data_IF_096938003903
#
_entry.id   IF_096938003903
#
_cell.length_a   1.000
_cell.length_b   1.000
_cell.length_c   1.000
_cell.angle_alpha   90.00
_cell.angle_beta   90.00
_cell.angle_gamma   90.00
#
_symmetry.space_group_name_H-M   'P 1'
#
loop_
_entity.id
_entity.type
_entity.pdbx_description
1 polymer ?
#
# COMPACT_ATOMS: atom_id res chain seq x y z
N UNK A 1 46.69 -3.24 -6.54
CA UNK A 1 46.61 -1.79 -5.14
C UNK A 1 46.29 -2.20 -3.70
N UNK A 2 47.29 -1.59 -3.08
CA UNK A 2 47.37 -1.40 -1.33
C UNK A 2 46.62 0.23 -1.15
N UNK A 3 45.83 -0.32 -0.19
CA UNK A 3 45.46 1.20 0.24
C UNK A 3 46.17 1.17 1.99
N UNK A 4 46.18 2.22 2.69
CA UNK A 4 46.12 2.47 3.76
C UNK A 4 45.01 2.17 4.64
N UNK A 5 45.38 1.75 5.82
CA UNK A 5 43.81 1.32 6.63
C UNK A 5 43.35 2.78 7.47
N UNK A 6 44.19 3.99 7.31
CA UNK A 6 43.27 5.53 7.55
C UNK A 6 42.12 6.10 6.45
N UNK A 7 42.87 5.16 5.01
CA UNK A 7 42.17 5.81 3.63
C UNK A 7 40.90 4.65 3.39
N UNK A 8 40.62 3.41 4.22
CA UNK A 8 39.63 2.54 4.19
C UNK A 8 38.04 3.58 4.50
N UNK A 9 36.76 3.08 3.34
CA UNK A 9 35.90 3.53 3.64
C UNK A 9 35.33 3.04 5.03
N UNK A 10 34.60 4.00 5.69
CA UNK A 10 33.93 3.40 7.21
C UNK A 10 32.73 2.87 6.74
N UNK A 11 32.10 2.89 5.62
CA UNK A 11 30.91 1.97 5.39
C UNK A 11 31.13 0.67 5.36
N UNK A 12 29.87 -0.35 6.37
CA UNK A 12 30.82 -1.55 6.80
C UNK A 12 30.30 -1.89 4.87
N UNK A 13 31.13 -3.62 4.49
CA UNK A 13 30.60 -4.38 3.50
C UNK A 13 29.54 -4.42 3.48
N UNK A 14 28.13 -3.98 2.58
CA UNK A 14 26.90 -4.83 2.77
C UNK A 14 27.12 -6.32 2.29
N UNK A 15 26.98 -7.81 2.98
CA UNK A 15 27.09 -9.08 2.59
C UNK A 15 25.88 -8.94 1.80
N UNK A 16 26.08 -10.09 0.59
CA UNK A 16 24.86 -10.58 -0.27
C UNK A 16 24.94 -11.88 0.36
N UNK A 17 23.57 -12.77 0.92
CA UNK A 17 23.58 -14.05 0.88
C UNK A 17 23.75 -14.49 -0.56
N UNK A 18 24.56 -15.25 -0.97
CA UNK A 18 24.23 -16.54 -2.38
C UNK A 18 22.88 -17.27 -2.20
N UNK A 19 22.33 -17.43 -1.44
CA UNK A 19 21.03 -18.17 -0.68
C UNK A 19 19.47 -17.37 -0.97
N UNK A 20 19.98 -16.27 -0.79
CA UNK A 20 18.61 -14.64 -0.92
C UNK A 20 18.76 -14.70 -2.32
N UNK A 21 17.15 -14.58 -2.83
CA UNK A 21 16.63 -14.59 -4.03
C UNK A 21 16.22 -12.92 -4.24
N UNK A 22 17.24 -12.39 -3.99
CA UNK A 22 17.09 -10.73 -4.47
C UNK A 22 16.13 -10.10 -5.21
N UNK A 23 16.10 -10.97 -6.74
CA UNK A 23 15.53 -10.57 -7.71
C UNK A 23 13.65 -10.70 -7.60
N UNK A 24 13.41 -11.78 -6.52
CA UNK A 24 12.04 -12.23 -6.12
C UNK A 24 11.86 -10.92 -4.90
N UNK A 25 12.31 -10.91 -4.02
CA UNK A 25 12.29 -9.53 -3.28
C UNK A 25 12.03 -8.44 -3.82
N UNK A 26 12.63 -8.12 -4.75
CA UNK A 26 12.67 -6.98 -5.31
C UNK A 26 11.18 -6.57 -6.08
N UNK A 27 10.59 -7.87 -6.28
CA UNK A 27 9.32 -8.60 -7.34
C UNK A 27 8.18 -7.88 -6.31
N UNK A 28 8.21 -8.82 -5.12
CA UNK A 28 7.46 -8.51 -3.79
C UNK A 28 7.42 -6.88 -3.60
N UNK A 29 8.19 -6.45 -3.27
CA UNK A 29 8.63 -4.97 -3.13
C UNK A 29 7.53 -3.96 -3.88
N UNK A 30 7.49 -4.52 -5.11
CA UNK A 30 7.50 -4.03 -6.22
C UNK A 30 5.69 -3.97 -6.28
N UNK A 31 5.43 -4.89 -6.12
CA UNK A 31 3.65 -5.55 -5.91
C UNK A 31 3.33 -5.32 -4.57
N UNK A 32 3.83 -5.05 -3.57
CA UNK A 32 3.61 -4.42 -2.27
C UNK A 32 3.27 -3.22 -2.47
N UNK A 33 3.97 -2.37 -3.13
CA UNK A 33 4.06 -0.87 -3.64
C UNK A 33 2.78 -0.78 -4.37
N UNK A 34 2.45 -1.38 -5.34
CA UNK A 34 1.43 -0.79 -6.06
C UNK A 34 0.00 -1.21 -5.38
N UNK A 35 -0.20 -2.66 -4.60
CA UNK A 35 -1.38 -2.91 -3.53
C UNK A 35 -1.53 -1.47 -2.44
N UNK A 36 -0.45 -1.32 -2.44
CA UNK A 36 -0.60 0.14 -1.29
C UNK A 36 -1.24 1.26 -2.41
N UNK A 37 -0.65 1.70 -3.56
CA UNK A 37 -0.98 3.09 -4.15
C UNK A 37 -2.20 2.72 -4.36
N UNK A 38 -2.60 1.11 -4.67
CA UNK A 38 -4.35 1.43 -4.95
C UNK A 38 -5.16 1.63 -3.99
N UNK A 39 -4.74 0.70 -2.79
CA UNK A 39 -5.70 1.31 -1.38
C UNK A 39 -5.61 2.74 -1.67
N UNK A 40 -4.22 3.12 -1.33
CA UNK A 40 -4.57 4.62 -1.25
C UNK A 40 -5.66 5.74 -1.94
N UNK A 41 -5.20 5.22 -3.12
CA UNK A 41 -6.24 6.12 -3.98
C UNK A 41 -7.83 5.61 -3.52
N UNK A 42 -7.90 4.56 -3.36
CA UNK A 42 -9.46 4.06 -2.96
C UNK A 42 -9.87 5.03 -1.89
N UNK A 43 -8.92 4.98 -0.60
CA UNK A 43 -9.13 6.12 0.60
C UNK A 43 -9.81 7.80 0.13
N UNK A 44 -8.82 8.19 -0.83
CA UNK A 44 -8.33 9.22 -1.17
C UNK A 44 -9.91 9.76 -1.89
N UNK A 45 -10.30 8.68 -2.79
CA UNK A 45 -11.55 8.61 -3.90
C UNK A 45 -12.28 8.85 -2.53
N UNK A 46 -12.56 7.89 -1.60
CA UNK A 46 -13.60 8.24 -0.60
C UNK A 46 -13.90 8.90 0.65
N UNK A 47 -12.51 9.82 0.69
CA UNK A 47 -12.67 10.82 1.43
C UNK A 47 -13.00 12.10 0.33
N UNK A 48 -12.86 12.40 -0.62
CA UNK A 48 -13.07 12.96 -1.56
C UNK A 48 -14.70 13.22 -2.15
N UNK A 49 -15.06 12.11 -2.23
CA UNK A 49 -16.67 11.85 -3.06
C UNK A 49 -17.61 11.23 -1.80
N UNK A 50 -17.15 10.90 -0.88
CA UNK A 50 -17.94 10.23 0.26
C UNK A 50 -17.81 8.70 0.17
N UNK A 51 -18.82 8.09 1.17
CA UNK A 51 -18.61 6.76 1.94
C UNK A 51 -18.92 5.62 0.69
N UNK A 52 -19.95 6.32 -0.14
CA UNK A 52 -20.35 5.78 -1.14
C UNK A 52 -20.11 6.02 -2.69
N UNK A 53 -18.79 6.75 -2.46
CA UNK A 53 -18.14 6.73 -4.12
C UNK A 53 -17.45 5.25 -4.58
N UNK A 54 -17.20 4.66 -3.97
CA UNK A 54 -16.99 2.97 -4.16
C UNK A 54 -17.90 2.05 -3.49
N UNK A 55 -18.54 1.29 -4.16
CA UNK A 55 -19.28 0.17 -3.71
C UNK A 55 -19.18 -1.06 -4.26
N UNK A 56 -19.39 -1.96 -3.36
CA UNK A 56 -19.40 -3.71 -3.97
C UNK A 56 -20.41 -4.32 -4.65
N UNK A 57 -20.61 -4.89 -5.54
CA UNK A 57 -21.84 -5.70 -6.45
C UNK A 57 -22.32 -6.34 -4.72
N UNK A 58 -22.04 -6.61 -4.22
CA UNK A 58 -22.90 -7.11 -2.83
C UNK A 58 -23.76 -6.46 -2.20
N UNK A 59 -22.93 -5.29 -2.14
CA UNK A 59 -23.52 -4.27 -1.49
C UNK A 59 -24.98 -3.21 -2.02
N UNK A 60 -25.34 -3.91 -3.13
CA UNK A 60 -26.60 -3.47 -4.34
C UNK A 60 -27.39 -4.74 -3.97
N UNK A 61 -27.22 -6.06 -3.47
CA UNK A 61 -28.07 -7.03 -3.53
C UNK A 61 -29.61 -6.79 -2.32
N UNK A 62 -30.41 -7.68 -2.48
CA UNK A 62 -31.40 -7.35 -1.53
C UNK A 62 -31.00 -7.92 -0.05
N UNK A 63 -31.17 -6.86 0.91
CA UNK A 63 -30.65 -6.88 2.06
C UNK A 63 -29.34 -6.48 2.55
N UNK A 64 -28.82 -5.65 1.36
CA UNK A 64 -27.26 -4.81 1.88
C UNK A 64 -27.71 -3.44 2.36
N UNK A 65 -27.15 -3.33 3.68
CA UNK A 65 -27.58 -2.26 4.47
C UNK A 65 -26.32 -1.16 4.47
N UNK A 66 -25.10 -1.35 3.30
CA UNK A 66 -24.12 -1.04 3.10
C UNK A 66 -24.32 0.50 2.80
N UNK A 67 -25.30 1.08 1.83
CA UNK A 67 -25.44 2.72 1.19
C UNK A 67 -26.52 3.29 2.65
N UNK A 68 -27.19 2.72 2.90
CA UNK A 68 -28.61 3.15 3.87
C UNK A 68 -27.71 3.32 5.75
N UNK A 69 -26.80 1.88 5.67
CA UNK A 69 -25.97 2.74 6.66
C UNK A 69 -24.73 3.57 6.89
N UNK A 70 -24.07 3.80 5.43
CA UNK A 70 -23.59 4.83 4.89
C UNK A 70 -23.98 6.11 5.00
N UNK A 71 -25.20 6.33 4.91
CA UNK A 71 -26.07 7.48 4.79
C UNK A 71 -26.55 8.09 6.12
N UNK A 72 -26.67 7.31 7.10
CA UNK A 72 -26.93 6.79 8.37
C UNK A 72 -25.58 7.64 9.17
N UNK A 73 -24.41 6.89 9.08
CA UNK A 73 -23.16 7.30 9.78
C UNK A 73 -22.08 8.04 8.80
N UNK A 74 -22.48 8.57 7.53
CA UNK A 74 -21.88 9.09 7.10
C UNK A 74 -22.27 10.60 6.70
N UNK A 75 -22.82 11.54 8.03
CA UNK A 75 -22.39 12.44 7.99
C UNK A 75 -23.41 13.74 7.57
N UNK A 76 -24.05 13.10 6.43
CA UNK A 76 -25.41 14.28 5.67
C UNK A 76 -26.74 14.48 6.79
N UNK A 77 -25.98 15.34 8.08
CA UNK A 77 -27.00 16.27 8.45
C UNK A 77 -26.10 17.58 8.67
N UNK A 78 -25.59 18.01 7.24
CA UNK A 78 -25.27 19.33 6.96
C UNK A 78 -25.99 20.19 5.72
#
# INVERSE_FOLDING_TARGET
NVIREEDMPKEKPEQFDLFTDYDAMEQDAKEEQKEKSLQHAMISIKHKFGKNAILKGANLQAGGMTIERNQQLGGHKA
#
